data_IF_288579202575
#
_entry.id   IF_288579202575
#
_cell.length_a   1.000
_cell.length_b   1.000
_cell.length_c   1.000
_cell.angle_alpha   90.00
_cell.angle_beta   90.00
_cell.angle_gamma   90.00
#
_symmetry.space_group_name_H-M   'P 1'
#
loop_
_entity.id
_entity.type
_entity.pdbx_description
1 polymer ?
#
# COMPACT_ATOMS: atom_id res chain seq x y z
N UNK A 1 7.92 -6.10 18.92
CA UNK A 1 6.93 -5.63 17.45
C UNK A 1 6.08 -6.78 17.32
N UNK A 2 6.39 -7.82 16.56
CA UNK A 2 5.31 -8.96 16.43
C UNK A 2 4.15 -9.27 17.10
N UNK A 3 4.73 -9.53 18.07
CA UNK A 3 3.85 -10.08 19.37
C UNK A 3 3.34 -9.14 19.82
N UNK A 4 3.98 -8.09 20.26
CA UNK A 4 3.43 -6.60 21.35
C UNK A 4 2.92 -6.09 20.15
N UNK A 5 2.61 -6.01 19.19
CA UNK A 5 1.21 -5.12 17.89
C UNK A 5 0.54 -6.18 17.37
N UNK A 6 0.48 -7.55 17.55
CA UNK A 6 -0.10 -7.92 16.91
C UNK A 6 -0.02 -8.23 15.26
N UNK A 7 1.35 -8.21 14.78
CA UNK A 7 1.66 -7.71 13.52
C UNK A 7 1.53 -9.20 12.97
N UNK A 8 1.16 -9.47 11.19
CA UNK A 8 1.46 -11.02 10.64
C UNK A 8 2.28 -10.89 10.15
N UNK A 9 3.12 -12.36 10.62
CA UNK A 9 4.14 -13.01 10.05
C UNK A 9 4.59 -12.99 9.01
N UNK A 10 3.95 -12.64 8.22
CA UNK A 10 4.02 -12.78 6.81
C UNK A 10 4.49 -11.10 6.66
N UNK A 11 4.47 -10.45 7.23
CA UNK A 11 5.47 -9.26 7.01
C UNK A 11 7.06 -9.14 6.89
N UNK A 12 7.24 -10.19 7.79
CA UNK A 12 8.85 -10.49 7.87
C UNK A 12 9.26 -10.64 6.28
N UNK A 13 8.44 -11.43 5.29
CA UNK A 13 8.91 -12.04 4.12
C UNK A 13 8.71 -10.94 3.11
N UNK A 14 8.23 -9.60 3.58
CA UNK A 14 8.05 -8.32 2.93
C UNK A 14 9.59 -7.95 2.03
N UNK A 15 9.35 -7.61 0.80
CA UNK A 15 11.01 -6.88 0.54
C UNK A 15 11.51 -5.95 0.89
N UNK A 16 10.46 -5.18 1.43
CA UNK A 16 10.27 -3.51 1.61
C UNK A 16 10.85 -3.80 2.93
N UNK A 17 10.33 -4.74 4.12
CA UNK A 17 10.76 -4.41 5.11
C UNK A 17 12.04 -5.05 5.69
N UNK A 18 12.56 -6.27 4.83
CA UNK A 18 13.56 -6.52 4.72
C UNK A 18 15.05 -5.47 4.31
N UNK A 19 14.38 -4.68 3.33
CA UNK A 19 15.32 -3.71 2.79
C UNK A 19 15.58 -2.10 3.72
N UNK A 20 14.40 -1.92 4.83
CA UNK A 20 14.94 -1.18 5.28
C UNK A 20 15.80 -1.14 6.33
N UNK A 21 15.28 -2.66 7.06
CA UNK A 21 16.54 -3.54 8.23
C UNK A 21 17.93 -3.56 7.57
N UNK A 22 18.32 -3.77 6.42
CA UNK A 22 19.30 -3.96 5.97
C UNK A 22 20.18 -2.88 5.44
N UNK A 23 19.37 -1.54 5.19
CA UNK A 23 19.54 -0.21 4.75
C UNK A 23 19.97 0.76 6.35
N UNK A 24 19.11 0.50 7.11
CA UNK A 24 19.82 0.49 9.11
C UNK A 24 21.01 -0.19 9.19
N UNK A 25 21.10 -1.35 9.24
CA UNK A 25 22.19 -1.87 9.73
C UNK A 25 23.08 -1.73 8.91
N UNK A 26 23.32 -0.98 7.60
CA UNK A 26 24.67 -1.07 6.68
C UNK A 26 24.81 0.92 6.64
N UNK A 27 23.83 1.19 6.88
CA UNK A 27 24.08 3.01 7.14
C UNK A 27 24.04 3.45 8.55
N UNK A 28 25.11 4.51 8.49
CA UNK A 28 24.70 5.32 9.72
C UNK A 28 23.40 6.54 9.73
N UNK A 29 22.29 5.88 10.30
CA UNK A 29 21.23 6.46 10.64
C UNK A 29 20.93 7.87 11.81
N UNK A 30 22.32 8.41 11.80
CA UNK A 30 22.24 9.43 12.61
C UNK A 30 20.75 10.55 13.04
N UNK A 31 20.21 10.68 14.09
CA UNK A 31 19.27 11.73 14.46
C UNK A 31 18.32 11.44 13.27
N UNK A 32 17.70 10.00 12.81
CA UNK A 32 16.86 9.82 12.09
C UNK A 32 15.60 9.19 12.96
N UNK A 33 14.45 10.30 13.16
CA UNK A 33 13.02 9.65 13.84
C UNK A 33 12.25 9.47 13.02
N UNK A 34 11.62 8.11 12.91
CA UNK A 34 10.45 7.48 12.47
C UNK A 34 9.69 8.40 12.12
N UNK A 35 8.64 8.60 10.71
CA UNK A 35 7.87 9.41 10.90
C UNK A 35 6.46 9.13 11.67
N UNK A 36 5.84 9.86 12.28
CA UNK A 36 4.78 9.43 13.29
C UNK A 36 3.66 8.91 12.61
N UNK A 37 2.22 8.43 13.30
CA UNK A 37 1.03 7.78 12.50
C UNK A 37 0.54 8.71 11.78
N UNK A 38 0.32 9.95 12.25
CA UNK A 38 -0.65 10.90 11.27
C UNK A 38 0.72 11.03 10.10
N UNK A 39 0.96 11.33 10.07
CA UNK A 39 2.21 11.88 8.68
C UNK A 39 2.27 10.29 7.95
N UNK A 40 2.12 9.09 8.72
CA UNK A 40 2.04 7.88 7.33
C UNK A 40 0.97 8.05 6.85
N UNK A 41 0.10 7.93 7.76
CA UNK A 41 -1.68 8.65 7.28
C UNK A 41 -1.76 9.09 6.06
N UNK A 42 -1.15 10.04 6.59
CA UNK A 42 -1.76 11.38 5.45
C UNK A 42 -0.56 11.80 4.06
N UNK A 43 0.18 12.24 4.69
CA UNK A 43 1.57 12.93 3.58
C UNK A 43 1.84 11.36 3.34
N UNK A 44 2.02 10.41 3.34
CA UNK A 44 3.12 9.94 3.09
C UNK A 44 2.19 9.07 1.88
N UNK A 45 1.05 8.25 2.66
CA UNK A 45 0.13 7.75 1.74
C UNK A 45 -0.21 8.55 0.70
N UNK A 46 -0.54 9.98 0.09
CA UNK A 46 -0.86 10.63 -0.67
C UNK A 46 0.53 10.75 -1.34
N UNK A 47 1.54 11.09 -1.05
CA UNK A 47 2.62 10.98 -1.97
C UNK A 47 3.05 9.13 -2.32
N UNK A 48 2.92 8.30 -1.84
CA UNK A 48 2.92 6.96 -2.53
C UNK A 48 1.90 7.03 -3.62
N UNK A 49 0.80 7.38 -3.45
CA UNK A 49 -0.29 7.50 -4.38
C UNK A 49 0.13 8.01 -5.65
N UNK A 50 0.76 9.56 -5.52
CA UNK A 50 1.32 9.97 -6.62
C UNK A 50 1.90 9.52 -7.27
N UNK A 51 2.86 9.38 -6.98
CA UNK A 51 4.53 8.69 -7.46
C UNK A 51 4.47 7.51 -8.01
N UNK A 52 3.78 6.68 -7.26
CA UNK A 52 4.26 5.35 -7.60
C UNK A 52 2.87 4.69 -8.15
N UNK A 53 1.83 4.81 -7.31
CA UNK A 53 0.21 4.41 -7.75
C UNK A 53 -0.15 5.06 -9.06
N UNK A 54 0.32 6.07 -9.22
CA UNK A 54 -0.39 6.59 -10.27
C UNK A 54 0.74 6.32 -12.06
N UNK A 55 1.77 6.04 -11.78
CA UNK A 55 2.96 5.97 -12.52
C UNK A 55 2.84 4.45 -12.70
N UNK A 56 2.24 3.42 -12.35
CA UNK A 56 1.93 2.15 -12.40
C UNK A 56 0.82 2.11 -13.21
N UNK A 57 0.08 2.73 -12.98
CA UNK A 57 -1.76 2.78 -13.52
C UNK A 57 -1.43 3.63 -14.54
N UNK A 58 -0.49 4.26 -15.56
CA UNK A 58 -0.95 5.39 -16.62
C UNK A 58 -0.48 4.21 -17.59
N UNK A 59 0.48 3.35 -17.79
CA UNK A 59 0.52 2.70 -19.41
C UNK A 59 -0.81 1.40 -19.10
N UNK A 60 -1.78 1.39 -18.06
CA UNK A 60 -3.02 0.80 -18.30
C UNK A 60 -3.95 1.89 -19.12
N UNK A 61 -3.90 3.25 -17.74
CA UNK A 61 -4.63 4.09 -18.66
C UNK A 61 -4.70 4.25 -20.16
N UNK A 62 -3.57 4.41 -20.79
CA UNK A 62 -3.18 4.86 -21.91
C UNK A 62 -4.32 3.45 -23.17
N UNK A 63 -4.27 2.19 -22.25
CA UNK A 63 -4.70 1.25 -23.17
C UNK A 63 -6.26 1.53 -23.63
N UNK A 64 -6.96 1.95 -22.05
CA UNK A 64 -8.53 2.14 -21.88
C UNK A 64 -9.06 2.85 -23.46
N UNK A 65 -8.36 3.96 -24.08
CA UNK A 65 -9.12 4.43 -25.27
C UNK A 65 -9.18 3.36 -26.36
N UNK A 66 -8.23 2.18 -26.69
CA UNK A 66 -8.14 1.71 -27.69
C UNK A 66 -9.13 0.07 -27.11
N UNK A 67 -8.76 -0.37 -26.04
CA UNK A 67 -9.45 -2.11 -26.06
C UNK A 67 -10.47 -1.77 -24.73
N UNK A 68 -11.27 -0.06 -24.72
CA UNK A 68 -12.33 0.24 -23.36
C UNK A 68 -11.69 -0.70 -22.24
N UNK A 69 -13.10 -0.42 -21.19
CA UNK A 69 -12.82 -0.64 -19.72
C UNK A 69 -13.96 -1.67 -19.68
N UNK A 70 -13.67 -2.95 -18.68
CA UNK A 70 -14.90 -3.82 -18.13
C UNK A 70 -14.67 -2.87 -16.81
N UNK A 71 -15.81 -2.95 -15.69
CA UNK A 71 -15.62 -2.74 -14.88
C UNK A 71 -16.98 -3.75 -14.14
N UNK A 72 -16.10 -4.71 -12.91
CA UNK A 72 -17.16 -5.25 -12.10
C UNK A 72 -17.09 -5.00 -11.08
N UNK A 73 -18.06 -4.99 -10.68
CA UNK A 73 -18.48 -4.66 -9.28
C UNK A 73 -19.00 -5.91 -8.18
N UNK A 74 -18.50 -6.03 -7.16
CA UNK A 74 -19.19 -7.38 -6.19
C UNK A 74 -19.33 -6.26 -5.12
N UNK A 75 -20.03 -7.01 -4.33
CA UNK A 75 -20.55 -6.52 -2.77
C UNK A 75 -20.60 -7.71 -1.75
N UNK A 76 -19.68 -7.86 -0.83
CA UNK A 76 -20.06 -8.57 0.23
C UNK A 76 -20.20 -8.04 2.07
N UNK A 77 -20.84 -8.41 2.42
CA UNK A 77 -21.23 -7.89 4.03
C UNK A 77 -20.79 -8.60 4.71
N UNK A 78 -20.00 -7.73 5.74
CA UNK A 78 -19.08 -8.42 6.90
C UNK A 78 -20.20 -9.19 7.86
N UNK A 79 -19.73 -10.08 9.07
CA UNK A 79 -20.79 -10.56 10.38
C UNK A 79 -20.99 -9.31 10.98
N UNK A 80 -21.09 -8.03 10.90
CA UNK A 80 -21.04 -7.04 11.82
C UNK A 80 -22.06 -6.13 11.06
N UNK A 81 -22.64 -6.63 9.83
CA UNK A 81 -23.65 -6.26 8.75
C UNK A 81 -22.40 -4.58 7.81
N UNK A 82 -21.68 -4.39 7.98
CA UNK A 82 -20.81 -3.38 7.08
C UNK A 82 -20.40 -3.91 5.96
N UNK A 83 -21.08 -3.29 4.79
CA UNK A 83 -21.17 -3.35 3.47
C UNK A 83 -19.89 -3.20 3.05
N UNK A 84 -19.25 -4.22 2.11
CA UNK A 84 -17.40 -3.74 1.68
C UNK A 84 -18.13 -4.18 -0.26
N UNK A 85 -17.96 -2.60 -1.17
CA UNK A 85 -18.57 -2.63 -2.22
C UNK A 85 -17.01 -2.54 -2.84
N UNK A 86 -16.85 -3.86 -3.85
CA UNK A 86 -15.32 -3.97 -4.12
C UNK A 86 -15.45 -3.57 -6.09
N UNK A 87 -14.72 -2.72 -6.40
CA UNK A 87 -14.67 -2.28 -7.86
C UNK A 87 -13.30 -2.47 -8.77
N UNK A 88 -13.13 -3.54 -9.53
CA UNK A 88 -12.26 -4.30 -10.89
C UNK A 88 -12.15 -3.89 -12.16
N UNK A 89 -11.11 -2.88 -12.61
CA UNK A 89 -11.10 -2.37 -13.80
C UNK A 89 -10.26 -3.35 -14.35
N UNK A 90 -10.60 -3.92 -16.00
CA UNK A 90 -9.93 -4.04 -16.73
C UNK A 90 -9.76 -4.00 -17.94
#
# INVERSE_FOLDING_TARGET
>A
MFYTRGLPFNLARNPHYLRAFQFAANNKINGYVPPGYNKLRTIWLQKEKRDNVHRLLDPLRLTWKEKCVTIVSDGWSDPTRKPLINFMAT
#
